data_IF_610782237455
#
_entry.id   IF_610782237455
#
_cell.length_a   1.000
_cell.length_b   1.000
_cell.length_c   1.000
_cell.angle_alpha   90.00
_cell.angle_beta   90.00
_cell.angle_gamma   90.00
#
_symmetry.space_group_name_H-M   'P 1'
#
loop_
_entity.id
_entity.type
_entity.pdbx_description
1 polymer ?
#
# COMPACT_ATOMS: atom_id res chain seq x y z
N UNK A 1 -0.67 -4.04 9.76
CA UNK A 1 1.10 -4.15 10.25
C UNK A 1 1.75 -5.98 9.60
N UNK A 2 2.66 -5.79 9.00
CA UNK A 2 3.54 -7.16 8.83
C UNK A 2 3.96 -7.93 9.70
N UNK A 3 4.26 -9.28 9.51
CA UNK A 3 4.79 -10.19 10.75
C UNK A 3 5.94 -10.52 10.37
N UNK A 4 7.14 -9.39 10.33
CA UNK A 4 8.45 -9.20 9.88
C UNK A 4 9.53 -9.56 10.93
N UNK A 5 9.48 -10.14 12.22
CA UNK A 5 10.07 -10.28 13.46
C UNK A 5 11.42 -11.15 12.86
N UNK A 6 11.66 -11.92 12.09
CA UNK A 6 12.61 -12.45 11.95
C UNK A 6 13.21 -12.90 10.49
N UNK A 7 14.28 -13.07 10.13
CA UNK A 7 14.78 -13.56 8.84
C UNK A 7 14.03 -14.49 8.18
N UNK A 8 13.54 -15.72 8.30
CA UNK A 8 12.45 -16.59 7.57
C UNK A 8 11.47 -16.06 7.28
N UNK A 9 10.59 -14.89 7.72
CA UNK A 9 9.32 -13.96 7.18
C UNK A 9 9.65 -12.62 6.41
N UNK A 10 11.16 -12.32 6.92
CA UNK A 10 11.85 -11.21 5.39
C UNK A 10 11.89 -12.16 4.37
N UNK A 11 12.22 -13.22 4.10
CA UNK A 11 12.35 -13.84 3.66
C UNK A 11 11.11 -14.53 2.43
N UNK A 12 10.84 -14.98 3.18
CA UNK A 12 9.13 -15.22 2.90
C UNK A 12 8.48 -14.01 1.99
N UNK A 13 8.66 -13.14 2.72
CA UNK A 13 7.92 -11.75 2.34
C UNK A 13 8.22 -11.64 1.04
N UNK A 14 9.99 -11.61 1.28
CA UNK A 14 10.76 -11.16 -0.46
C UNK A 14 10.13 -12.22 -1.54
N UNK A 15 9.76 -13.28 -1.03
CA UNK A 15 9.36 -14.65 -1.90
C UNK A 15 7.90 -13.92 -2.48
N UNK A 16 7.31 -13.36 -2.17
CA UNK A 16 5.97 -13.31 -1.83
C UNK A 16 5.82 -12.23 -2.84
N UNK A 17 6.63 -11.04 -2.66
CA UNK A 17 6.50 -9.73 -3.66
C UNK A 17 7.08 -10.56 -5.36
N UNK A 18 7.99 -11.31 -4.83
CA UNK A 18 8.40 -11.88 -6.17
C UNK A 18 7.67 -12.16 -7.31
N UNK A 19 7.15 -13.35 -6.41
CA UNK A 19 5.69 -14.34 -7.31
C UNK A 19 4.71 -13.35 -7.82
N UNK A 20 3.88 -12.33 -6.84
CA UNK A 20 3.02 -11.45 -7.41
C UNK A 20 2.96 -10.36 -8.15
N UNK A 21 4.26 -9.58 -8.10
CA UNK A 21 5.22 -9.40 -9.61
C UNK A 21 4.18 -9.07 -10.82
N UNK A 22 4.11 -10.60 -11.46
CA UNK A 22 3.09 -10.97 -12.85
C UNK A 22 1.81 -10.32 -12.28
N UNK A 23 1.24 -10.41 -11.38
CA UNK A 23 0.04 -10.31 -10.89
C UNK A 23 -0.28 -8.65 -11.11
N UNK A 24 0.71 -8.23 -10.06
CA UNK A 24 1.00 -6.69 -10.27
C UNK A 24 0.67 -5.83 -11.24
N UNK A 25 1.90 -6.37 -12.67
CA UNK A 25 1.34 -5.80 -13.70
C UNK A 25 0.37 -5.87 -14.12
N UNK A 26 -0.39 -6.87 -13.96
CA UNK A 26 -1.55 -7.26 -15.22
C UNK A 26 -2.84 -6.02 -14.36
N UNK A 27 -2.85 -6.12 -12.80
CA UNK A 27 -3.23 -4.95 -12.09
C UNK A 27 -3.62 -3.73 -12.70
N UNK A 28 -1.92 -3.61 -13.23
CA UNK A 28 -1.51 -2.15 -13.51
C UNK A 28 -1.96 -1.91 -14.81
N UNK A 29 -2.66 -2.72 -15.45
CA UNK A 29 -2.89 -3.36 -17.12
C UNK A 29 -1.56 -2.68 -17.94
N UNK A 30 -0.46 -3.16 -17.34
CA UNK A 30 0.96 -2.93 -18.16
C UNK A 30 1.47 -1.11 -18.36
N UNK A 31 0.65 -0.08 -17.64
CA UNK A 31 1.10 0.98 -18.18
C UNK A 31 1.68 1.29 -16.86
N UNK A 32 2.41 2.44 -16.72
CA UNK A 32 2.64 3.48 -15.61
C UNK A 32 1.35 4.00 -15.06
N UNK A 33 1.68 4.14 -13.62
CA UNK A 33 1.02 5.21 -12.65
C UNK A 33 1.95 6.52 -12.43
N UNK A 34 0.64 7.36 -13.58
CA UNK A 34 1.28 8.71 -13.27
C UNK A 34 0.38 9.70 -11.92
N UNK A 35 1.04 10.07 -10.93
CA UNK A 35 1.01 10.78 -9.92
C UNK A 35 1.17 11.67 -9.30
N UNK A 36 0.50 12.82 -9.47
CA UNK A 36 0.69 14.37 -8.81
C UNK A 36 0.63 14.76 -7.46
N UNK A 37 1.45 15.29 -7.10
CA UNK A 37 1.45 15.57 -5.67
C UNK A 37 1.29 16.97 -5.51
N UNK A 38 0.15 17.56 -4.18
CA UNK A 38 -0.57 18.48 -4.51
C UNK A 38 -0.26 19.32 -3.02
N UNK A 39 1.00 19.27 -2.81
CA UNK A 39 1.16 20.75 -1.79
C UNK A 39 1.44 19.66 -0.39
N UNK A 40 0.87 20.15 0.85
CA UNK A 40 1.13 19.01 1.84
C UNK A 40 -0.38 19.59 2.67
N UNK A 41 -0.91 18.44 3.35
CA UNK A 41 -1.64 18.64 4.57
C UNK A 41 -1.71 18.19 5.60
N UNK A 42 -2.46 17.67 6.88
CA UNK A 42 -2.18 17.42 8.07
C UNK A 42 -2.79 15.99 7.81
N UNK A 43 -2.14 14.74 8.36
CA UNK A 43 -2.84 13.31 8.13
C UNK A 43 -3.88 13.72 9.19
N UNK A 44 -5.22 13.46 8.48
CA UNK A 44 -6.42 12.70 9.53
C UNK A 44 -6.18 12.09 10.46
N UNK A 45 -7.08 12.53 11.96
CA UNK A 45 -6.80 12.12 12.99
C UNK A 45 -5.54 12.46 13.64
N UNK A 46 -4.28 12.92 13.11
CA UNK A 46 -2.88 13.40 13.31
C UNK A 46 -2.69 14.32 13.54
N UNK A 47 -3.76 15.40 13.99
CA UNK A 47 -3.63 17.17 14.42
C UNK A 47 -4.08 18.07 13.77
N UNK A 48 -3.99 19.35 14.08
CA UNK A 48 -4.52 20.18 12.93
C UNK A 48 -3.25 20.96 12.71
N UNK A 49 -3.35 21.84 11.42
CA UNK A 49 -2.20 22.78 11.09
C UNK A 49 -1.16 23.53 12.47
N UNK A 50 -1.87 23.71 12.98
CA UNK A 50 -0.98 24.19 13.93
C UNK A 50 -0.19 23.21 15.03
N UNK A 51 -0.80 22.44 15.13
CA UNK A 51 -0.28 21.41 16.28
C UNK A 51 -0.30 19.53 15.16
N UNK A 52 0.04 20.10 14.13
CA UNK A 52 0.12 18.71 12.86
C UNK A 52 1.44 17.69 13.83
N UNK A 53 0.84 16.46 14.03
CA UNK A 53 1.81 15.24 14.38
C UNK A 53 2.56 14.68 13.13
N UNK A 54 1.44 14.69 11.98
CA UNK A 54 2.00 14.24 11.21
C UNK A 54 1.58 15.20 9.47
N UNK A 55 2.46 15.63 8.87
CA UNK A 55 2.10 16.28 7.83
C UNK A 55 2.77 15.61 6.02
N UNK A 56 1.67 14.71 5.31
CA UNK A 56 2.27 14.22 4.20
C UNK A 56 1.43 15.03 2.88
N UNK A 57 2.27 14.53 1.57
CA UNK A 57 1.98 15.32 0.60
C UNK A 57 0.53 14.91 0.01
N UNK A 58 -0.40 15.00 -0.15
CA UNK A 58 -1.61 13.92 -0.81
C UNK A 58 -1.39 14.22 -2.31
N UNK A 59 -2.26 12.83 -2.54
CA UNK A 59 -1.57 12.47 -3.82
C UNK A 59 -2.88 12.39 -4.98
N UNK A 60 -2.43 12.58 -6.35
CA UNK A 60 -3.35 12.35 -7.08
C UNK A 60 -3.21 11.33 -7.88
N UNK A 61 -3.97 10.52 -8.33
CA UNK A 61 -3.58 9.29 -9.74
C UNK A 61 -3.95 10.15 -11.10
N UNK A 62 -3.55 10.33 -11.93
CA UNK A 62 -3.58 11.02 -13.13
C UNK A 62 -3.95 9.52 -13.58
N UNK A 63 -5.33 9.90 -14.63
CA UNK A 63 -6.22 9.19 -14.96
C UNK A 63 -7.01 7.95 -14.11
N UNK A 64 -7.30 8.06 -12.72
CA UNK A 64 -8.10 7.28 -12.05
C UNK A 64 -7.38 6.45 -11.01
N UNK A 65 -7.67 6.28 -10.07
CA UNK A 65 -6.90 5.73 -9.04
C UNK A 65 -7.24 4.16 -8.65
N UNK A 66 -8.07 3.13 -9.47
CA UNK A 66 -8.52 2.39 -9.49
C UNK A 66 -7.79 1.50 -9.24
N UNK A 67 -6.61 1.57 -11.26
CA UNK A 67 -5.42 0.37 -11.24
C UNK A 67 -4.76 0.66 -10.29
N UNK A 68 -4.11 1.65 -9.39
CA UNK A 68 -3.34 1.41 -8.26
C UNK A 68 -3.95 0.49 -6.75
N UNK A 69 -5.02 0.98 -6.78
CA UNK A 69 -6.53 0.07 -5.75
C UNK A 69 -6.16 -1.28 -6.15
N UNK A 70 -6.30 -1.53 -7.25
CA UNK A 70 -6.40 -3.16 -7.58
C UNK A 70 -5.40 -3.61 -7.64
N UNK A 71 -3.72 -3.20 -7.60
CA UNK A 71 -2.36 -3.72 -7.65
C UNK A 71 -2.52 -4.12 -6.30
N UNK A 72 -2.56 -2.40 -5.42
CA UNK A 72 -2.39 -2.65 -4.16
C UNK A 72 -3.25 -3.79 -3.51
N UNK A 73 -4.35 -3.66 -3.63
CA UNK A 73 -5.43 -5.23 -2.93
C UNK A 73 -4.28 -6.73 -3.39
N UNK A 74 -3.93 -6.47 -4.71
CA UNK A 74 -3.84 -7.93 -5.05
C UNK A 74 -1.96 -8.33 -4.65
N UNK A 75 -1.37 -7.34 -3.75
CA UNK A 75 -0.42 -7.39 -3.22
C UNK A 75 -0.83 -7.66 -1.60
N UNK A 76 -1.77 -7.04 -1.06
CA UNK A 76 -2.49 -6.87 0.55
C UNK A 76 -2.88 -8.30 0.74
N UNK A 77 -3.97 -8.76 -0.29
CA UNK A 77 -4.47 -10.33 -0.18
C UNK A 77 -3.17 -11.35 -0.36
N UNK A 78 -1.94 -11.14 -1.31
CA UNK A 78 -0.70 -12.05 -1.20
C UNK A 78 -0.74 -12.11 0.00
N UNK A 79 -0.07 -11.06 0.86
CA UNK A 79 0.44 -10.91 2.14
C UNK A 79 -0.44 -11.31 3.34
N UNK A 80 -1.72 -11.49 3.20
CA UNK A 80 -2.60 -12.09 3.46
C UNK A 80 -2.70 -13.70 3.55
N UNK A 81 -2.89 -14.14 2.35
CA UNK A 81 -2.53 -15.65 2.05
C UNK A 81 -1.27 -16.17 2.72
N UNK A 82 -0.56 -15.61 2.81
CA UNK A 82 1.07 -15.95 2.71
C UNK A 82 1.17 -16.13 4.69
N UNK A 83 0.09 -15.20 5.45
CA UNK A 83 0.10 -15.47 6.75
C UNK A 83 1.47 -14.34 7.45
N UNK A 84 1.28 -13.54 6.73
CA UNK A 84 2.53 -12.31 6.90
C UNK A 84 1.51 -10.86 7.33
N UNK A 85 0.20 -10.90 7.54
CA UNK A 85 -0.83 -9.98 8.12
C UNK A 85 -0.55 -10.41 10.01
N UNK A 86 -0.55 -9.37 10.49
CA UNK A 86 -1.89 -9.81 12.02
C UNK A 86 -2.87 -9.50 11.54
N UNK A 87 -3.74 -10.48 12.10
CA UNK A 87 -5.61 -10.83 12.09
C UNK A 87 -5.40 -9.45 12.27
N UNK A 88 -5.83 -8.55 13.18
CA UNK A 88 -6.37 -6.88 13.84
C UNK A 88 -6.04 -6.29 12.05
N UNK A 89 -4.98 -6.53 11.15
CA UNK A 89 -4.58 -5.65 10.16
C UNK A 89 -5.56 -6.10 8.81
N UNK A 90 -5.28 -7.36 8.87
CA UNK A 90 -5.69 -8.12 8.03
C UNK A 90 -7.43 -7.59 6.97
N UNK A 91 -8.66 -6.92 7.91
CA UNK A 91 -9.83 -5.86 7.28
C UNK A 91 -9.18 -4.47 7.55
N UNK A 92 -8.30 -4.04 7.08
CA UNK A 92 -7.66 -2.64 7.02
C UNK A 92 -7.88 -2.30 5.50
N UNK A 93 -9.14 -1.64 5.91
CA UNK A 93 -8.85 -0.96 4.12
C UNK A 93 -8.01 -0.58 3.70
N UNK A 94 -7.69 -0.03 2.24
CA UNK A 94 -7.05 0.82 1.79
C UNK A 94 -7.04 2.16 1.76
N UNK A 95 -5.89 2.94 2.80
CA UNK A 95 -5.43 4.12 2.35
C UNK A 95 -5.23 4.80 1.58
N UNK A 96 -6.28 4.60 -0.07
CA UNK A 96 -5.71 5.73 -0.79
C UNK A 96 -6.55 6.50 -1.62
#
# INVERSE_FOLDING_TARGET
MLKLWNTDRIEAAADVLRRVSPKVMDALERRPVYIRLKGLECMPDRGTPPKAYVVHAPLEVIGGIDRLKRACRVIIDAFIEAGLVLEKDANRGLLV
#
